data_IF_977940440037
#
_entry.id   IF_977940440037
#
_cell.length_a   1.000
_cell.length_b   1.000
_cell.length_c   1.000
_cell.angle_alpha   90.00
_cell.angle_beta   90.00
_cell.angle_gamma   90.00
#
_symmetry.space_group_name_H-M   'P 1'
#
loop_
_entity.id
_entity.type
_entity.pdbx_description
1 polymer ?
#
# COMPACT_ATOMS: atom_id res chain seq x y z
N UNK A 1 -8.83 -0.82 -2.28
CA UNK A 1 -8.08 -0.10 -2.69
C UNK A 1 -8.53 1.31 -1.72
N UNK A 2 -7.75 1.93 -0.98
CA UNK A 2 -8.10 3.45 -0.50
C UNK A 2 -7.83 4.42 -0.46
N UNK A 3 -8.49 5.47 -1.60
CA UNK A 3 -7.51 6.29 -2.16
C UNK A 3 -7.46 7.28 -1.21
N UNK A 4 -6.05 8.47 -1.27
CA UNK A 4 -5.74 9.19 -1.28
C UNK A 4 -5.30 10.39 -1.87
N UNK A 5 -5.92 11.66 -2.28
CA UNK A 5 -5.96 12.84 -3.16
C UNK A 5 -4.42 12.89 -3.38
N UNK A 6 -4.82 13.70 -2.01
CA UNK A 6 -3.20 14.62 -1.66
C UNK A 6 -1.89 13.20 -2.40
N UNK A 7 -2.30 12.30 -1.75
CA UNK A 7 -1.11 11.38 -2.15
C UNK A 7 -1.36 10.82 -3.49
N UNK A 8 -1.96 10.84 -4.34
CA UNK A 8 -2.35 10.78 -6.29
C UNK A 8 -1.38 12.07 -6.54
N UNK A 9 -1.36 13.19 -6.16
CA UNK A 9 -1.47 14.74 -6.87
C UNK A 9 0.26 14.45 -6.22
N UNK A 10 0.49 14.18 -5.40
CA UNK A 10 2.54 13.98 -5.00
C UNK A 10 3.16 13.26 -5.08
N UNK A 11 2.99 12.28 -5.67
CA UNK A 11 3.46 10.67 -5.81
C UNK A 11 2.40 9.72 -6.59
N UNK A 12 1.12 10.33 -7.85
CA UNK A 12 1.09 9.48 -8.38
C UNK A 12 0.92 7.96 -8.22
N UNK A 13 0.69 7.48 -6.96
CA UNK A 13 -0.02 6.41 -6.50
C UNK A 13 -1.40 6.53 -5.35
N UNK A 14 -1.98 6.07 -5.71
CA UNK A 14 -3.28 5.62 -4.44
C UNK A 14 -3.44 5.63 -2.86
N UNK A 15 -1.92 5.11 -2.76
CA UNK A 15 -1.62 5.15 -1.64
C UNK A 15 -0.38 4.42 -1.26
N UNK A 16 0.81 5.03 -0.86
CA UNK A 16 1.99 5.04 -0.75
C UNK A 16 2.10 3.39 0.21
N UNK A 17 1.60 3.23 1.52
CA UNK A 17 1.49 1.99 1.83
C UNK A 17 1.24 0.70 1.13
N UNK A 18 0.20 1.40 0.73
CA UNK A 18 -0.18 0.08 -0.44
C UNK A 18 0.91 -0.33 -1.36
N UNK A 19 1.16 0.20 -2.21
CA UNK A 19 1.94 0.63 -3.24
C UNK A 19 3.37 -0.28 -2.78
N UNK A 20 3.85 0.01 -1.71
CA UNK A 20 5.07 0.49 -1.07
C UNK A 20 5.21 -1.67 -0.55
N UNK A 21 3.96 -1.83 0.44
CA UNK A 21 3.79 -3.43 0.13
C UNK A 21 3.60 -4.39 -0.95
N UNK A 22 2.93 -4.14 -1.90
CA UNK A 22 2.54 -4.93 -3.03
C UNK A 22 4.23 -5.08 -3.86
N UNK A 23 4.88 -3.93 -4.09
CA UNK A 23 6.37 -4.11 -4.68
C UNK A 23 7.09 -4.60 -3.65
N UNK A 24 7.42 -4.86 -2.13
CA UNK A 24 8.36 -5.80 -1.60
C UNK A 24 7.41 -6.98 -1.41
N UNK A 25 6.38 -7.13 -1.80
CA UNK A 25 5.75 -8.45 -1.86
C UNK A 25 5.92 -9.53 -2.89
N UNK A 26 6.51 -8.30 -4.21
CA UNK A 26 6.97 -9.02 -5.45
C UNK A 26 5.44 -9.25 -6.45
N UNK A 27 5.95 -9.58 -7.73
CA UNK A 27 4.93 -10.10 -8.86
C UNK A 27 3.90 -10.46 -8.89
N UNK A 28 3.46 -11.68 -7.60
CA UNK A 28 2.28 -11.89 -7.57
C UNK A 28 1.67 -11.49 -6.10
N UNK A 29 2.16 -10.51 -5.33
CA UNK A 29 1.91 -10.23 -4.16
C UNK A 29 0.09 -9.35 -4.25
N UNK A 30 0.01 -9.41 -2.99
CA UNK A 30 -1.77 -9.13 -2.84
C UNK A 30 -2.16 -8.44 -1.53
N UNK A 31 -2.61 -7.58 -1.16
CA UNK A 31 -2.85 -7.35 0.33
C UNK A 31 -3.87 -7.76 0.29
N UNK A 32 -3.40 -8.09 1.61
CA UNK A 32 -4.07 -8.89 2.84
C UNK A 32 -5.56 -7.80 3.63
N UNK A 33 -5.79 -6.80 2.94
CA UNK A 33 -6.81 -5.74 3.19
C UNK A 33 -6.71 -4.47 3.05
N UNK A 34 -7.61 -3.79 3.53
CA UNK A 34 -7.73 -1.93 3.04
C UNK A 34 -6.44 -1.40 3.61
N UNK A 35 -5.71 -0.65 3.50
CA UNK A 35 -5.04 0.29 4.50
C UNK A 35 -5.28 0.33 5.96
N UNK A 36 -4.54 0.31 6.89
CA UNK A 36 -5.16 1.15 8.11
C UNK A 36 -4.20 2.29 8.42
N UNK A 37 -5.36 3.29 8.73
CA UNK A 37 -4.45 4.58 9.05
C UNK A 37 -4.98 5.23 10.06
N UNK A 38 -3.92 5.85 10.90
CA UNK A 38 -3.85 6.51 12.35
C UNK A 38 -3.48 7.90 12.21
N UNK A 39 -4.01 8.83 13.60
CA UNK A 39 -3.13 9.75 13.06
C UNK A 39 -1.71 10.20 12.83
N UNK A 40 -0.72 8.91 13.12
CA UNK A 40 0.53 9.12 13.25
C UNK A 40 1.13 8.33 11.95
N UNK A 41 0.27 7.49 11.46
CA UNK A 41 1.06 6.51 10.34
C UNK A 41 -0.13 5.95 9.24
N UNK A 42 0.12 5.43 7.76
CA UNK A 42 -0.33 4.93 6.96
C UNK A 42 0.14 3.44 7.05
N UNK A 43 -0.59 2.29 6.98
CA UNK A 43 0.49 0.69 6.81
C UNK A 43 -0.61 0.31 6.24
N UNK A 44 0.35 -0.88 5.40
CA UNK A 44 -0.46 -1.67 4.68
C UNK A 44 0.02 -3.43 5.13
N UNK A 45 -0.79 -4.08 4.86
CA UNK A 45 0.38 -5.83 4.77
C UNK A 45 -0.35 -6.00 3.51
N UNK A 46 0.95 -6.94 2.99
CA UNK A 46 0.76 -7.62 1.54
C UNK A 46 1.09 -9.25 2.22
N UNK A 47 0.82 -10.23 1.36
CA UNK A 47 1.22 -11.14 1.27
C UNK A 47 2.00 -11.30 -0.39
N UNK A 48 3.11 -12.09 0.08
CA UNK A 48 4.08 -12.44 -1.39
C UNK A 48 4.32 -13.69 -0.83
N UNK A 49 5.56 -14.57 -2.35
CA UNK A 49 6.03 -15.79 -2.06
C UNK A 49 7.20 -16.11 -1.61
N UNK A 50 8.13 -14.70 -0.77
CA UNK A 50 9.45 -14.78 -0.20
C UNK A 50 10.25 -15.21 -0.53
N UNK A 51 10.73 -14.61 -0.95
CA UNK A 51 12.31 -14.87 -1.81
C UNK A 51 13.32 -14.05 -1.25
#
# INVERSE_FOLDING_TARGET
>A
PTQSQRVASAKGVPSIAEAAALVAAGRNGRLLGKRIATRQATCAIAIGEGK
#
